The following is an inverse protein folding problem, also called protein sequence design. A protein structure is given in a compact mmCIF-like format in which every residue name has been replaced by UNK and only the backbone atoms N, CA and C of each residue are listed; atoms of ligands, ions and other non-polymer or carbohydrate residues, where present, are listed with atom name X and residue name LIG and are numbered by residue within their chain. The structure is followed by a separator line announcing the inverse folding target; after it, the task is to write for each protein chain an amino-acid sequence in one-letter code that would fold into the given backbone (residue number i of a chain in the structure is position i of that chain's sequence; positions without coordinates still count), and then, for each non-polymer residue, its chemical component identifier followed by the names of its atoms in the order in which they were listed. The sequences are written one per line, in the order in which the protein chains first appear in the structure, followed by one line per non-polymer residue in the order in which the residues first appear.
data_IF_866426533021
#
_entry.id   IF_866426533021
#
_cell.length_a   1.000
_cell.length_b   1.000
_cell.length_c   1.000
_cell.angle_alpha   90.00
_cell.angle_beta   90.00
_cell.angle_gamma   90.00
#
_symmetry.space_group_name_H-M   'P 1'
#
loop_
_entity.id
_entity.type
_entity.pdbx_description
1 polymer ?
#
# COMPACT_ATOMS: atom_id res chain seq x y z
N UNK A 1 35.50 -20.30 26.22
CA UNK A 1 34.22 -18.95 26.26
C UNK A 1 33.08 -18.91 25.33
N UNK A 2 32.02 -19.17 26.15
CA UNK A 2 30.95 -19.11 25.47
C UNK A 2 30.89 -17.41 24.98
N UNK A 3 30.92 -16.58 23.57
CA UNK A 3 30.92 -15.74 23.47
C UNK A 3 29.13 -15.19 24.07
N UNK A 4 29.35 -14.12 24.62
CA UNK A 4 28.01 -13.84 25.40
C UNK A 4 26.59 -13.46 24.59
N UNK A 5 25.75 -13.80 24.63
CA UNK A 5 24.75 -13.79 23.70
C UNK A 5 24.51 -11.68 23.51
N UNK A 6 24.83 -11.92 22.64
CA UNK A 6 24.51 -10.33 21.96
C UNK A 6 23.11 -9.50 22.57
N UNK A 7 23.54 -8.51 23.97
CA UNK A 7 22.60 -8.04 24.94
C UNK A 7 21.58 -7.44 23.82
N UNK A 8 20.11 -8.32 24.53
CA UNK A 8 19.16 -7.86 23.65
C UNK A 8 18.90 -6.83 24.05
N UNK A 9 18.58 -6.02 23.03
CA UNK A 9 18.09 -4.39 22.59
C UNK A 9 17.18 -4.02 23.45
N UNK A 10 17.40 -3.83 24.53
CA UNK A 10 16.01 -3.58 25.08
C UNK A 10 15.05 -2.68 24.24
N UNK A 11 13.60 -3.06 23.92
CA UNK A 11 12.85 -2.55 22.95
C UNK A 11 12.77 -1.83 23.62
N UNK A 12 12.40 -0.04 22.99
CA UNK A 12 12.03 1.03 23.73
C UNK A 12 10.61 0.86 23.51
N UNK A 13 10.30 1.29 24.89
CA UNK A 13 9.18 0.80 25.55
C UNK A 13 8.26 2.55 25.34
N UNK A 14 7.00 2.56 24.76
CA UNK A 14 6.30 4.10 24.88
C UNK A 14 4.99 3.86 25.80
N UNK A 15 4.84 4.63 26.84
CA UNK A 15 4.20 4.96 27.82
C UNK A 15 3.00 6.52 27.27
N UNK A 16 1.77 6.44 27.49
CA UNK A 16 0.88 7.70 27.82
C UNK A 16 1.64 8.48 28.67
N UNK A 17 1.19 9.90 28.78
CA UNK A 17 1.21 10.80 29.77
C UNK A 17 1.04 10.38 31.20
N UNK A 18 0.44 9.48 31.43
CA UNK A 18 -0.17 8.95 33.00
C UNK A 18 1.08 8.25 33.53
N UNK A 19 1.19 7.40 32.11
CA UNK A 19 2.55 6.05 32.78
C UNK A 19 2.36 4.93 32.34
N UNK A 20 0.70 4.97 31.92
CA UNK A 20 0.40 3.30 31.35
C UNK A 20 1.25 3.05 30.12
N UNK A 21 0.75 1.75 29.89
CA UNK A 21 1.41 1.26 28.48
C UNK A 21 1.18 1.78 27.43
N UNK A 22 1.46 2.79 26.20
CA UNK A 22 1.14 2.85 25.07
C UNK A 22 1.15 1.18 24.00
N UNK A 23 0.07 1.40 23.24
CA UNK A 23 -0.08 -0.13 22.44
C UNK A 23 0.90 0.03 21.20
N UNK A 24 1.93 1.17 20.75
CA UNK A 24 2.71 1.28 20.02
C UNK A 24 4.00 1.24 19.77
N UNK A 25 5.33 0.83 19.50
CA UNK A 25 6.76 0.95 19.44
C UNK A 25 7.28 2.15 18.83
N UNK A 26 6.43 3.03 18.56
CA UNK A 26 6.93 4.11 17.76
C UNK A 26 6.93 5.48 18.60
N UNK A 27 7.67 6.86 18.38
CA UNK A 27 7.15 7.58 18.33
C UNK A 27 5.97 8.41 17.80
N UNK A 28 4.69 8.18 18.57
CA UNK A 28 3.33 8.62 17.65
C UNK A 28 3.42 9.94 17.80
N UNK A 29 4.09 10.98 18.39
CA UNK A 29 3.52 12.41 18.32
C UNK A 29 3.81 12.52 16.40
N UNK A 30 5.12 12.14 16.50
CA UNK A 30 5.71 12.65 14.98
C UNK A 30 4.92 11.82 14.12
N UNK A 31 4.07 10.54 14.46
CA UNK A 31 3.52 10.22 13.05
C UNK A 31 1.82 10.75 13.41
N UNK A 32 1.64 11.69 14.39
CA UNK A 32 0.49 12.21 14.30
C UNK A 32 0.75 13.81 13.82
N UNK A 33 1.95 14.21 13.63
CA UNK A 33 2.53 15.50 13.01
C UNK A 33 2.24 15.29 11.39
N UNK A 34 3.05 14.32 11.42
CA UNK A 34 3.23 14.16 10.17
C UNK A 34 1.90 13.33 9.34
N UNK A 35 1.45 12.84 9.62
CA UNK A 35 -0.31 12.23 9.65
C UNK A 35 -1.29 13.75 8.98
N UNK A 36 -0.97 14.39 10.08
CA UNK A 36 -1.77 16.00 9.75
C UNK A 36 -1.73 16.55 9.10
N UNK A 37 0.02 16.85 8.65
CA UNK A 37 1.09 17.62 7.29
C UNK A 37 0.22 16.74 6.27
N UNK A 38 0.35 15.93 6.12
CA UNK A 38 -0.09 14.60 4.91
C UNK A 38 -1.84 15.38 4.88
N UNK A 39 -2.31 14.73 5.65
CA UNK A 39 -3.96 15.54 5.50
C UNK A 39 -4.07 16.50 4.89
N UNK A 40 -3.59 17.80 5.38
CA UNK A 40 -3.93 18.76 5.37
C UNK A 40 -3.31 18.87 3.90
N UNK A 41 -2.01 18.63 3.34
CA UNK A 41 -1.73 18.57 1.92
C UNK A 41 -2.63 18.20 0.84
N UNK A 42 -3.37 16.61 1.41
CA UNK A 42 -4.50 15.62 0.60
C UNK A 42 -5.87 16.80 0.43
N UNK A 43 -6.07 17.84 1.43
CA UNK A 43 -7.41 18.11 1.42
C UNK A 43 -7.08 19.73 0.61
N UNK A 44 -6.00 20.17 0.64
CA UNK A 44 -5.87 21.47 0.09
C UNK A 44 -5.74 20.82 -1.85
N UNK A 45 -5.12 19.72 -2.02
CA UNK A 45 -4.78 19.20 -2.99
C UNK A 45 -6.78 18.81 -3.70
N UNK A 46 -7.72 18.22 -2.60
CA UNK A 46 -8.70 18.05 -3.24
C UNK A 46 -10.07 19.36 -3.76
N UNK A 47 -9.41 20.62 -2.79
CA UNK A 47 -10.30 21.46 -2.80
C UNK A 47 -9.80 21.97 -4.04
N UNK A 48 -8.36 22.01 -4.27
CA UNK A 48 -8.35 22.42 -5.92
C UNK A 48 -8.60 21.90 -6.91
N UNK A 49 -8.81 20.20 -6.73
CA UNK A 49 -9.34 20.17 -8.09
C UNK A 49 -11.06 19.42 -7.93
N UNK A 50 -11.50 19.97 -7.08
CA UNK A 50 -12.97 20.73 -7.19
C UNK A 50 -12.89 22.07 -7.59
N UNK A 51 -11.81 22.67 -7.63
CA UNK A 51 -12.02 24.25 -8.28
C UNK A 51 -11.90 23.83 -10.27
N UNK A 52 -10.93 22.93 -10.34
CA UNK A 52 -10.72 22.71 -11.60
C UNK A 52 -11.58 21.83 -12.00
N UNK A 53 -12.31 21.12 -11.28
CA UNK A 53 -13.86 20.87 -11.95
C UNK A 53 -14.43 21.15 -12.26
N UNK A 54 -15.14 22.41 -11.32
CA UNK A 54 -16.31 23.67 -11.24
C UNK A 54 -15.90 24.37 -12.40
N UNK A 55 -14.11 24.97 -12.72
CA UNK A 55 -14.06 25.48 -13.79
C UNK A 55 -14.19 24.50 -15.43
N UNK A 56 -13.93 23.46 -15.53
CA UNK A 56 -13.96 22.54 -16.37
C UNK A 56 -15.17 22.40 -16.55
N UNK A 57 -15.86 22.53 -15.89
CA UNK A 57 -17.74 22.38 -16.48
C UNK A 57 -18.11 23.32 -16.91
N UNK A 58 -17.94 24.74 -16.26
CA UNK A 58 -18.29 26.19 -16.77
C UNK A 58 -17.73 26.17 -18.27
N UNK A 59 -16.49 25.97 -18.81
CA UNK A 59 -15.67 25.67 -19.61
C UNK A 59 -16.56 25.02 -21.14
N UNK A 60 -16.97 23.83 -20.29
CA UNK A 60 -17.89 22.80 -21.51
C UNK A 60 -19.62 23.12 -21.54
N UNK A 61 -19.86 23.82 -20.39
CA UNK A 61 -21.12 24.88 -20.78
C UNK A 61 -21.14 26.02 -21.74
N UNK A 62 -19.87 26.99 -21.74
CA UNK A 62 -19.59 27.65 -22.13
C UNK A 62 -19.30 27.41 -23.46
N UNK A 63 -18.76 26.84 -23.93
CA UNK A 63 -18.50 25.90 -25.31
C UNK A 63 -19.59 25.21 -26.07
N UNK A 64 -20.11 24.96 -25.61
CA UNK A 64 -21.98 23.96 -25.95
C UNK A 64 -22.71 25.25 -25.96
N UNK A 65 -23.06 26.83 -25.38
CA UNK A 65 -23.25 27.53 -25.89
C UNK A 65 -23.21 28.42 -26.64
N UNK A 66 -21.77 28.72 -27.09
CA UNK A 66 -21.25 29.21 -28.33
C UNK A 66 -21.29 28.28 -29.50
N UNK A 67 -21.33 26.57 -29.91
CA UNK A 67 -21.31 25.84 -30.53
C UNK A 67 -23.17 26.40 -30.95
N UNK A 68 -24.00 25.81 -29.78
CA UNK A 68 -25.45 26.31 -30.46
C UNK A 68 -25.81 27.72 -31.20
N UNK A 69 -24.73 28.78 -30.91
CA UNK A 69 -24.73 29.78 -31.59
C UNK A 69 -24.21 29.61 -33.20
N UNK A 70 -23.28 29.22 -33.54
CA UNK A 70 -22.68 28.99 -34.43
C UNK A 70 -23.55 28.41 -35.41
N UNK A 71 -24.48 27.92 -34.85
CA UNK A 71 -24.86 26.41 -35.59
C UNK A 71 -26.27 26.78 -35.83
N UNK A 72 -26.71 27.76 -35.04
CA UNK A 72 -28.15 28.20 -35.29
C UNK A 72 -28.48 29.13 -36.54
N UNK A 73 -26.80 29.42 -36.33
CA UNK A 73 -26.00 31.13 -37.41
C UNK A 73 -26.06 30.20 -38.93
N UNK A 74 -25.51 29.23 -39.14
CA UNK A 74 -25.51 28.52 -40.33
C UNK A 74 -26.57 28.17 -40.18
N UNK A 75 -27.58 27.67 -39.62
CA UNK A 75 -28.81 27.00 -40.36
C UNK A 75 -29.61 28.21 -40.52
N UNK A 76 -29.54 29.30 -40.07
CA UNK A 76 -30.33 30.93 -40.72
C UNK A 76 -29.80 31.41 -41.51
N UNK A 77 -28.86 31.22 -42.29
CA UNK A 77 -27.99 31.32 -43.54
C UNK A 77 -28.04 29.63 -44.37
N UNK A 78 -28.46 28.81 -44.14
CA UNK A 78 -28.89 27.87 -45.23
C UNK A 78 -30.07 28.26 -45.52
N UNK A 79 -31.33 28.56 -44.61
CA UNK A 79 -32.57 28.68 -44.73
C UNK A 79 -32.84 29.78 -45.85
N UNK A 80 -31.96 31.02 -45.52
CA UNK A 80 -32.12 32.24 -46.38
C UNK A 80 -31.78 31.53 -47.69
N UNK A 81 -30.63 30.87 -47.72
CA UNK A 81 -29.98 30.51 -49.35
C UNK A 81 -31.12 29.78 -50.04
N UNK A 82 -31.62 28.95 -49.22
CA UNK A 82 -32.52 27.91 -49.90
C UNK A 82 -33.93 28.23 -50.89
N UNK A 83 -34.33 29.39 -50.39
CA UNK A 83 -35.39 30.60 -50.77
C UNK A 83 -34.68 30.58 -52.32
N UNK A 84 -33.40 30.96 -52.40
CA UNK A 84 -32.94 31.80 -53.67
C UNK A 84 -32.51 30.67 -54.56
N UNK A 85 -32.07 29.64 -53.75
CA UNK A 85 -31.52 28.23 -54.73
C UNK A 85 -32.87 27.61 -55.53
N UNK A 86 -34.15 27.62 -55.16
CA UNK A 86 -35.42 27.43 -55.80
C UNK A 86 -35.78 28.30 -56.80
N UNK A 87 -35.40 29.35 -57.41
CA UNK A 87 -35.77 30.27 -57.97
C UNK A 87 -35.23 29.99 -59.68
N UNK A 88 -34.72 28.65 -60.16
CA UNK A 88 -34.47 28.14 -61.08
C UNK A 88 -32.49 27.67 -60.87
N UNK A 89 -32.43 26.73 -61.83
CA UNK A 89 -31.31 26.57 -61.88
C UNK A 89 -29.89 26.65 -62.40
N UNK A 90 -30.05 27.89 -63.42
CA UNK A 90 -29.34 28.78 -63.90
C UNK A 90 -29.23 29.82 -63.88
N UNK A 91 -30.03 30.21 -62.51
CA UNK A 91 -30.25 31.51 -62.33
C UNK A 91 -28.40 32.22 -61.18
N UNK A 92 -28.23 33.54 -61.82
CA UNK A 92 -27.08 33.68 -61.01
C UNK A 92 -27.17 33.79 -59.34
N UNK A 93 -28.32 34.05 -59.05
CA UNK A 93 -28.51 34.24 -57.66
C UNK A 93 -29.13 32.64 -56.98
N UNK A 94 -29.40 31.60 -57.81
CA UNK A 94 -28.92 30.44 -57.17
C UNK A 94 -27.57 29.82 -56.83
N UNK A 95 -26.44 29.92 -58.40
CA UNK A 95 -25.21 29.97 -58.05
C UNK A 95 -25.18 30.98 -56.78
N UNK A 96 -25.09 31.60 -56.48
CA UNK A 96 -24.50 32.52 -55.20
C UNK A 96 -24.80 32.03 -54.30
N UNK A 97 -26.18 31.30 -54.36
CA UNK A 97 -27.03 31.26 -53.02
C UNK A 97 -26.44 29.82 -52.45
N UNK A 98 -25.68 28.81 -52.88
CA UNK A 98 -24.98 27.68 -53.05
C UNK A 98 -23.61 27.82 -52.47
N UNK A 99 -23.15 28.79 -53.34
CA UNK A 99 -21.29 29.15 -52.71
C UNK A 99 -21.50 30.07 -51.34
N UNK A 100 -23.00 30.86 -50.72
CA UNK A 100 -22.88 31.12 -49.56
C UNK A 100 -22.88 30.23 -48.88
N UNK A 101 -24.10 29.31 -48.94
CA UNK A 101 -24.28 28.07 -47.90
C UNK A 101 -23.20 27.45 -47.42
N UNK A 102 -22.24 26.81 -48.62
CA UNK A 102 -20.99 26.08 -48.62
C UNK A 102 -20.03 26.65 -47.51
N UNK A 103 -19.93 28.16 -47.66
CA UNK A 103 -19.19 28.85 -46.98
C UNK A 103 -19.43 28.79 -45.78
N UNK A 104 -20.40 29.31 -45.28
CA UNK A 104 -21.25 29.13 -44.13
C UNK A 104 -20.84 27.79 -43.27
N UNK A 105 -21.78 26.47 -43.78
CA UNK A 105 -20.74 25.41 -43.50
C UNK A 105 -19.71 25.10 -43.21
N UNK A 106 -18.85 25.33 -43.68
CA UNK A 106 -17.36 25.66 -43.84
C UNK A 106 -17.14 26.56 -42.82
N UNK A 107 -17.79 27.71 -42.56
CA UNK A 107 -17.36 28.21 -41.88
C UNK A 107 -17.56 27.74 -40.22
N UNK A 108 -19.18 27.28 -40.12
CA UNK A 108 -19.31 26.60 -38.74
C UNK A 108 -19.01 25.70 -38.57
N UNK A 109 -17.97 25.04 -39.29
CA UNK A 109 -17.35 23.80 -38.73
C UNK A 109 -16.11 24.13 -38.52
N UNK A 110 -14.99 24.97 -38.97
CA UNK A 110 -14.14 25.36 -38.28
C UNK A 110 -14.36 26.27 -37.44
N UNK A 111 -15.59 27.11 -37.01
CA UNK A 111 -15.89 27.63 -36.15
C UNK A 111 -15.45 26.80 -34.64
N UNK A 112 -16.30 25.40 -34.86
CA UNK A 112 -16.50 24.50 -33.70
C UNK A 112 -15.36 23.50 -33.40
N UNK A 113 -14.60 23.41 -34.52
CA UNK A 113 -13.27 22.75 -34.22
C UNK A 113 -12.57 23.92 -33.54
N UNK A 114 -12.43 25.35 -33.30
CA UNK A 114 -11.40 26.33 -32.79
C UNK A 114 -12.37 26.69 -31.43
N UNK A 115 -13.58 26.29 -31.23
CA UNK A 115 -14.51 26.78 -29.93
C UNK A 115 -14.07 25.34 -29.07
N UNK A 116 -14.07 23.26 -29.48
CA UNK A 116 -13.61 22.97 -29.08
C UNK A 116 -12.13 22.74 -28.55
N UNK A 117 -11.25 23.07 -29.62
CA UNK A 117 -9.82 23.18 -29.21
C UNK A 117 -9.61 24.23 -28.14
N UNK A 118 -10.31 25.27 -28.37
CA UNK A 118 -10.12 25.93 -26.99
C UNK A 118 -10.26 25.92 -25.36
N UNK A 119 -11.86 24.78 -25.53
CA UNK A 119 -12.53 24.74 -24.43
C UNK A 119 -11.14 23.20 -23.55
N UNK A 120 -10.85 22.57 -24.71
CA UNK A 120 -9.60 21.09 -24.58
C UNK A 120 -8.54 21.97 -23.66
N UNK A 121 -7.67 23.13 -24.54
CA UNK A 121 -6.83 23.71 -24.20
C UNK A 121 -7.00 24.41 -22.61
N UNK A 122 -8.37 24.88 -22.44
CA UNK A 122 -8.36 25.16 -20.97
C UNK A 122 -8.48 24.09 -20.30
N UNK A 123 -9.63 23.02 -20.60
CA UNK A 123 -9.63 21.83 -19.49
C UNK A 123 -8.04 21.20 -19.37
N UNK A 124 -7.41 21.41 -20.29
CA UNK A 124 -5.30 20.36 -20.19
C UNK A 124 -5.32 21.19 -19.19
N UNK A 125 -5.05 23.06 -19.00
CA UNK A 125 -4.35 23.50 -18.11
C UNK A 125 -4.61 23.41 -17.14
N UNK A 126 -5.75 23.08 -16.59
CA UNK A 126 -5.90 22.43 -14.98
C UNK A 126 -5.79 21.69 -14.46
N UNK A 127 -4.99 20.96 -15.02
CA UNK A 127 -4.00 19.84 -14.22
C UNK A 127 -4.52 18.60 -13.84
N UNK A 128 -5.83 18.51 -14.00
CA UNK A 128 -6.46 17.24 -13.13
C UNK A 128 -5.71 15.88 -13.14
N UNK A 129 -4.79 15.53 -13.96
CA UNK A 129 -4.14 14.35 -13.91
C UNK A 129 -2.79 14.48 -13.00
N UNK A 130 -2.47 16.02 -12.72
CA UNK A 130 -1.01 15.75 -11.68
C UNK A 130 -1.90 15.84 -10.64
N UNK A 131 -3.23 15.86 -10.30
CA UNK A 131 -3.58 15.64 -8.88
C UNK A 131 -3.19 14.04 -8.28
N UNK A 132 -3.47 13.29 -9.00
CA UNK A 132 -3.53 11.72 -8.79
C UNK A 132 -1.95 11.38 -7.84
N UNK A 133 -1.05 12.25 -9.05
CA UNK A 133 0.69 11.99 -8.48
C UNK A 133 0.70 12.35 -7.61
N UNK A 134 0.45 13.83 -7.36
CA UNK A 134 0.36 14.68 -5.85
C UNK A 134 -0.18 13.54 -4.79
N UNK A 135 -1.28 13.25 -5.02
CA UNK A 135 -1.39 12.22 -4.21
C UNK A 135 -0.53 10.96 -3.69
N UNK A 136 -0.64 10.45 -4.19
CA UNK A 136 0.51 9.52 -4.39
C UNK A 136 2.20 9.91 -3.74
N UNK A 137 2.45 10.85 -3.91
CA UNK A 137 3.77 11.83 -3.33
C UNK A 137 3.46 12.33 -1.92
N UNK A 138 2.04 12.74 -1.86
CA UNK A 138 2.44 13.20 -0.07
C UNK A 138 1.48 11.54 0.76
N UNK A 139 1.31 10.70 0.21
CA UNK A 139 1.36 9.58 0.95
C UNK A 139 2.47 9.20 0.97
N UNK A 140 3.05 9.16 0.07
CA UNK A 140 4.69 8.52 0.13
C UNK A 140 5.55 8.72 0.86
N UNK A 141 5.47 10.46 0.88
CA UNK A 141 6.21 10.96 1.95
C UNK A 141 5.88 10.38 3.32
N UNK A 142 4.50 10.36 3.30
CA UNK A 142 4.24 9.91 5.13
C UNK A 142 4.58 8.77 5.29
N UNK A 143 4.33 7.53 4.38
CA UNK A 143 4.41 6.32 4.82
C UNK A 143 5.78 5.66 4.75
N UNK A 144 6.69 6.65 3.86
CA UNK A 144 8.20 6.21 4.00
C UNK A 144 8.16 6.84 5.16
N UNK A 145 8.00 8.01 5.80
CA UNK A 145 8.64 8.18 7.18
C UNK A 145 7.95 7.75 8.39
N UNK A 146 6.52 7.02 8.01
CA UNK A 146 6.50 7.08 9.36
C UNK A 146 5.19 5.22 9.28
N UNK A 147 4.56 4.91 10.37
CA UNK A 147 3.73 3.96 10.42
C UNK A 147 2.50 4.14 10.41
N UNK A 148 1.74 4.01 10.58
CA UNK A 148 -0.08 4.00 11.00
C UNK A 148 -0.13 2.89 11.74
N UNK A 149 -1.19 3.57 12.90
CA UNK A 149 -1.70 1.93 13.39
C UNK A 149 -1.88 0.69 12.82
N UNK A 150 -1.65 -0.19 13.48
CA UNK A 150 -2.56 -1.52 13.28
C UNK A 150 -1.84 -2.04 11.80
N UNK A 151 -0.65 -1.33 11.12
CA UNK A 151 -0.33 -1.37 10.05
C UNK A 151 0.49 -3.25 10.10
N UNK A 152 0.46 -3.94 8.73
CA UNK A 152 0.71 -5.09 8.91
C UNK A 152 1.77 -5.25 7.57
N UNK A 153 2.84 -5.70 7.82
CA UNK A 153 4.12 -5.45 7.04
C UNK A 153 4.25 -6.94 6.13
N UNK A 154 4.30 -7.29 5.05
CA UNK A 154 5.07 -8.16 4.33
C UNK A 154 6.01 -7.75 3.22
N UNK A 155 7.54 -8.18 3.34
CA UNK A 155 8.75 -8.43 2.78
C UNK A 155 8.80 -9.34 1.64
N UNK A 156 9.04 -9.05 0.69
CA UNK A 156 9.49 -10.02 -0.31
C UNK A 156 11.01 -9.26 -0.77
N UNK A 157 12.00 -10.27 -0.92
CA UNK A 157 13.64 -9.76 -1.06
C UNK A 157 14.06 -10.94 -1.90
N UNK A 158 14.45 -10.44 -3.05
CA UNK A 158 14.72 -11.69 -4.33
C UNK A 158 16.80 -11.05 -4.45
N UNK A 159 17.45 -12.20 -4.28
CA UNK A 159 18.35 -11.50 -4.77
C UNK A 159 19.04 -11.60 -5.84
N UNK A 160 20.31 -10.71 -5.87
CA UNK A 160 20.83 -10.46 -7.39
C UNK A 160 21.02 -11.67 -8.07
N UNK A 161 20.59 -11.61 -9.20
CA UNK A 161 21.15 -13.09 -10.27
C UNK A 161 21.30 -12.58 -11.51
N UNK A 162 22.70 -12.97 -12.30
CA UNK A 162 23.42 -12.54 -13.57
C UNK A 162 23.52 -10.95 -13.23
N UNK A 163 23.07 -9.80 -14.12
CA UNK A 163 23.09 -8.64 -14.24
C UNK A 163 21.89 -8.12 -13.50
N UNK A 164 20.79 -8.83 -12.79
CA UNK A 164 19.57 -8.65 -11.96
C UNK A 164 20.53 -7.60 -10.72
N UNK A 165 20.18 -6.77 -10.43
CA UNK A 165 20.26 -5.96 -9.10
C UNK A 165 19.02 -6.59 -8.04
N UNK A 166 19.91 -7.22 -6.82
CA UNK A 166 18.93 -7.20 -5.27
C UNK A 166 17.58 -6.35 -5.61
N UNK A 167 16.38 -7.34 -5.61
CA UNK A 167 15.32 -6.75 -5.36
C UNK A 167 14.77 -6.65 -4.01
N UNK A 168 14.04 -5.69 -3.46
CA UNK A 168 13.28 -6.01 -2.13
C UNK A 168 12.30 -5.02 -2.45
N UNK A 169 10.50 -5.67 -2.20
CA UNK A 169 9.60 -4.82 -2.08
C UNK A 169 8.98 -5.00 -0.43
N UNK A 170 8.02 -4.21 -0.33
CA UNK A 170 7.40 -4.34 1.06
C UNK A 170 5.99 -4.16 0.55
N UNK A 171 5.13 -4.52 1.53
CA UNK A 171 3.99 -4.33 1.09
C UNK A 171 3.31 -3.97 2.79
N UNK A 172 2.55 -2.33 3.17
CA UNK A 172 2.08 -2.19 4.21
C UNK A 172 0.63 -2.32 4.23
N UNK A 173 -0.15 -3.16 4.82
CA UNK A 173 -1.68 -2.94 4.78
C UNK A 173 -2.14 -2.51 6.25
N UNK A 174 -2.80 -0.86 6.81
CA UNK A 174 -3.23 -0.57 7.57
C UNK A 174 -4.75 -1.00 7.97
N UNK A 175 -4.55 -1.49 9.13
CA UNK A 175 -6.31 -2.25 9.22
C UNK A 175 -6.76 -1.48 10.38
N UNK A 176 -7.76 -0.92 10.37
CA UNK A 176 -9.30 -1.05 9.86
C UNK A 176 -9.69 -0.44 8.57
N UNK A 177 -8.48 0.61 8.40
CA UNK A 177 -9.29 1.26 6.82
C UNK A 177 -8.85 0.96 5.89
N UNK A 178 -8.73 -0.38 5.43
CA UNK A 178 -7.67 -1.29 4.32
C UNK A 178 -6.60 -0.31 3.58
N UNK A 179 -5.86 0.55 4.05
CA UNK A 179 -5.26 1.64 3.24
C UNK A 179 -3.92 0.68 2.84
N UNK A 180 -3.25 -0.08 1.64
CA UNK A 180 -2.63 -0.47 1.64
C UNK A 180 -1.50 0.17 0.71
N UNK A 181 -0.16 -0.01 1.12
CA UNK A 181 1.06 0.57 0.01
C UNK A 181 1.86 -0.79 -0.08
N UNK A 182 2.73 -0.71 -1.70
CA UNK A 182 3.72 -1.53 -1.86
C UNK A 182 4.99 -0.28 -2.13
N UNK A 183 6.11 -0.74 -1.64
CA UNK A 183 7.09 -0.12 -1.99
C UNK A 183 7.88 -0.93 -1.80
N UNK A 184 9.07 0.49 -3.24
CA UNK A 184 10.56 0.05 -3.51
C UNK A 184 11.67 0.17 -2.44
N UNK A 185 12.49 -0.88 -2.01
CA UNK A 185 12.91 -0.85 -0.84
C UNK A 185 14.45 -1.03 -1.26
N UNK A 186 15.48 0.03 -0.79
CA UNK A 186 16.75 0.63 -1.00
C UNK A 186 17.31 -0.53 0.13
N UNK A 187 18.42 -1.64 -0.68
CA UNK A 187 19.30 -2.25 -0.06
C UNK A 187 20.86 -1.61 0.37
N UNK A 188 21.27 -1.57 0.97
CA UNK A 188 22.66 -0.62 1.18
C UNK A 188 23.32 -1.69 0.90
N UNK A 189 24.51 -1.67 0.37
CA UNK A 189 25.68 -2.02 -0.02
C UNK A 189 26.20 -2.88 0.86
N UNK A 190 26.30 -2.35 2.19
CA UNK A 190 26.64 -2.88 3.26
C UNK A 190 25.73 -3.69 4.16
N UNK A 191 24.58 -4.25 3.73
CA UNK A 191 23.59 -4.97 3.99
C UNK A 191 24.04 -6.49 3.57
N UNK A 192 23.45 -7.43 5.36
CA UNK A 192 23.48 -8.59 4.70
C UNK A 192 22.52 -9.38 3.62
N UNK A 193 21.98 -8.82 3.35
CA UNK A 193 20.89 -9.15 2.14
C UNK A 193 21.31 -8.20 1.09
N UNK A 194 22.12 -7.24 0.92
CA UNK A 194 22.58 -6.89 -0.28
C UNK A 194 23.36 -7.90 -1.49
N UNK A 195 23.10 -9.19 -1.42
CA UNK A 195 22.78 -10.75 -2.21
C UNK A 195 22.57 -11.23 -1.66
N UNK A 196 23.16 -12.79 -2.64
CA UNK A 196 22.77 -14.32 -2.04
C UNK A 196 23.31 -14.23 -0.44
N UNK A 197 22.58 -14.67 0.71
CA UNK A 197 23.04 -15.15 1.61
C UNK A 197 23.75 -16.23 1.99
N UNK A 198 24.79 -16.60 2.63
CA UNK A 198 24.89 -17.97 2.88
C UNK A 198 23.90 -18.52 4.23
N UNK A 199 23.78 -19.89 4.26
CA UNK A 199 22.92 -20.41 5.66
C UNK A 199 23.96 -20.50 6.97
N UNK A 200 25.24 -20.89 6.61
CA UNK A 200 26.15 -20.69 7.69
C UNK A 200 26.64 -19.74 8.26
N UNK A 201 26.56 -18.46 7.75
CA UNK A 201 26.54 -16.90 8.08
C UNK A 201 25.10 -16.66 9.33
N UNK A 202 23.73 -17.24 8.81
CA UNK A 202 22.97 -17.02 9.92
C UNK A 202 22.47 -18.25 10.96
N UNK A 203 22.88 -19.77 10.60
CA UNK A 203 22.90 -21.03 11.58
C UNK A 203 24.07 -21.59 11.38
N UNK A 204 24.48 -22.37 11.72
CA UNK A 204 25.70 -23.67 11.51
C UNK A 204 24.75 -24.91 11.69
N UNK A 205 25.27 -25.54 10.87
CA UNK A 205 24.78 -27.13 11.14
C UNK A 205 23.14 -27.48 10.63
N UNK A 206 23.09 -26.80 9.71
CA UNK A 206 21.51 -26.71 9.44
C UNK A 206 21.61 -28.40 8.40
N UNK A 207 20.50 -29.17 8.71
CA UNK A 207 20.77 -30.38 7.47
C UNK A 207 19.11 -30.57 7.75
N UNK A 208 18.47 -30.68 6.39
CA UNK A 208 17.13 -31.56 6.05
C UNK A 208 17.04 -32.61 5.70
N UNK A 209 16.37 -33.43 5.66
CA UNK A 209 15.90 -34.60 4.61
C UNK A 209 15.18 -33.79 3.46
N UNK A 210 15.62 -34.14 2.12
CA UNK A 210 15.01 -34.01 1.17
C UNK A 210 14.84 -35.05 0.19
N UNK A 211 13.89 -35.09 -0.39
CA UNK A 211 12.98 -36.52 -1.34
C UNK A 211 14.43 -36.18 -2.24
N UNK A 212 15.16 -37.22 -2.90
CA UNK A 212 15.85 -37.00 -3.78
C UNK A 212 15.34 -38.39 -5.02
N UNK A 213 14.79 -37.98 -6.26
CA UNK A 213 15.11 -38.96 -7.22
C UNK A 213 16.04 -39.40 -7.79
N UNK A 214 15.88 -40.65 -7.84
CA UNK A 214 17.28 -40.90 -8.52
C UNK A 214 16.83 -41.23 -10.14
N UNK A 215 18.04 -40.93 -10.62
CA UNK A 215 18.19 -41.37 -12.23
C UNK A 215 17.39 -42.62 -12.74
N UNK A 216 16.95 -42.47 -13.68
CA UNK A 216 15.88 -43.34 -14.36
C UNK A 216 15.66 -44.52 -14.61
N UNK A 217 16.68 -45.45 -14.00
CA UNK A 217 17.63 -46.73 -14.34
C UNK A 217 16.22 -47.96 -13.59
N UNK A 218 16.16 -46.88 -11.90
CA UNK A 218 15.29 -47.87 -11.12
C UNK A 218 14.60 -46.90 -9.93
N UNK A 219 13.13 -46.56 -10.43
CA UNK A 219 12.67 -44.91 -9.69
C UNK A 219 12.09 -44.86 -8.52
N UNK A 220 12.89 -45.24 -7.74
CA UNK A 220 12.57 -45.50 -6.08
C UNK A 220 13.11 -43.87 -5.60
N UNK A 221 12.32 -43.27 -5.21
CA UNK A 221 12.07 -42.25 -4.00
C UNK A 221 13.10 -42.60 -2.59
N UNK A 222 14.02 -41.43 -2.69
CA UNK A 222 14.34 -41.76 -0.99
C UNK A 222 15.22 -40.73 -0.43
N UNK A 223 14.42 -40.58 0.85
CA UNK A 223 15.25 -39.40 1.66
C UNK A 223 16.74 -39.78 1.92
N UNK A 224 16.90 -38.00 1.42
CA UNK A 224 18.94 -37.85 1.41
C UNK A 224 18.82 -37.36 2.50
N UNK A 225 19.82 -36.91 3.67
CA UNK A 225 20.29 -35.90 4.53
C UNK A 225 20.73 -34.52 3.32
N UNK A 226 20.48 -34.06 3.44
CA UNK A 226 20.77 -32.34 3.00
C UNK A 226 21.66 -31.54 3.52
N UNK A 227 22.76 -30.91 3.67
CA UNK A 227 23.49 -29.87 4.83
C UNK A 227 23.47 -28.49 3.81
N UNK A 228 22.51 -27.58 4.60
CA UNK A 228 21.88 -26.60 4.10
C UNK A 228 23.74 -25.45 4.04
N UNK A 229 24.70 -25.47 4.68
CA UNK A 229 25.34 -24.63 5.48
C UNK A 229 26.18 -24.29 4.14
N UNK A 230 26.26 -25.00 3.37
CA UNK A 230 27.10 -24.24 1.80
C UNK A 230 26.28 -23.85 1.11
N UNK A 231 24.70 -23.64 1.17
CA UNK A 231 23.85 -23.13 0.08
C UNK A 231 23.88 -21.98 0.59
N UNK A 232 23.27 -21.12 -0.21
CA UNK A 232 22.69 -19.56 -0.54
C UNK A 232 20.98 -19.67 -0.26
N UNK A 233 21.11 -18.38 0.73
CA UNK A 233 19.31 -18.12 0.71
C UNK A 233 19.28 -17.30 -0.38
N UNK A 234 18.73 -17.64 -1.42
CA UNK A 234 18.58 -16.05 -2.61
C UNK A 234 16.87 -15.81 -2.82
N UNK A 235 15.91 -16.27 -2.16
CA UNK A 235 14.45 -15.69 -2.42
C UNK A 235 13.83 -15.55 -0.41
N UNK A 236 13.54 -14.57 -0.16
CA UNK A 236 12.62 -14.91 1.29
C UNK A 236 11.51 -14.04 1.00
N UNK A 237 10.26 -14.32 1.68
CA UNK A 237 8.72 -13.96 1.80
C UNK A 237 8.76 -13.63 3.43
N UNK A 238 8.33 -12.96 4.13
CA UNK A 238 8.21 -12.98 5.32
C UNK A 238 6.88 -12.21 5.29
N UNK A 239 5.99 -12.18 5.69
CA UNK A 239 4.25 -12.16 6.02
C UNK A 239 4.02 -13.02 7.51
N UNK A 240 2.46 -11.75 7.81
CA UNK A 240 1.94 -12.75 9.52
C UNK A 240 1.44 -14.17 8.58
N UNK A 241 1.01 -14.19 7.33
CA UNK A 241 0.21 -15.18 7.02
C UNK A 241 1.40 -16.53 5.95
N UNK A 242 2.32 -15.82 5.41
CA UNK A 242 3.24 -16.69 5.05
C UNK A 242 4.89 -16.62 5.26
N UNK A 243 5.52 -17.60 5.87
CA UNK A 243 7.07 -17.56 5.89
C UNK A 243 7.65 -18.92 5.00
N UNK A 244 8.20 -18.38 4.30
CA UNK A 244 8.86 -18.86 3.19
C UNK A 244 10.39 -18.24 2.53
N UNK A 245 11.43 -18.72 2.53
CA UNK A 245 12.58 -19.01 1.84
C UNK A 245 13.10 -20.07 0.78
N UNK A 246 14.07 -19.69 -0.08
CA UNK A 246 14.36 -20.11 -0.79
C UNK A 246 16.01 -20.21 -0.52
N UNK A 247 16.64 -21.89 -0.86
CA UNK A 247 17.89 -21.90 -0.36
C UNK A 247 18.21 -23.05 -2.17
N UNK A 248 19.49 -22.18 -2.49
CA UNK A 248 19.84 -23.03 -3.90
C UNK A 248 21.74 -23.00 -3.63
N UNK A 249 22.28 -23.80 -4.30
CA UNK A 249 23.82 -24.48 -4.35
C UNK A 249 24.51 -23.34 -4.74
N UNK A 250 24.10 -22.49 -6.01
CA UNK A 250 25.04 -21.60 -6.25
C UNK A 250 23.85 -20.27 -5.79
N UNK A 251 25.00 -19.29 -5.93
CA UNK A 251 24.56 -18.01 -5.68
C UNK A 251 23.46 -16.93 -6.20
N UNK A 252 24.16 -17.25 -7.44
CA UNK A 252 23.74 -17.21 -9.05
C UNK A 252 23.50 -17.99 -9.88
N UNK A 253 22.82 -17.94 -11.21
CA UNK A 253 22.70 -18.85 -12.26
C UNK A 253 21.55 -20.23 -11.68
N UNK A 254 21.26 -21.15 -13.18
CA UNK A 254 20.55 -22.46 -12.57
C UNK A 254 21.95 -22.98 -11.93
N UNK A 255 20.64 -23.38 -10.88
CA UNK A 255 21.22 -24.70 -10.15
C UNK A 255 20.09 -25.24 -9.06
N UNK A 256 20.23 -26.50 -8.72
CA UNK A 256 18.98 -27.05 -7.71
C UNK A 256 18.93 -26.31 -6.40
N UNK A 257 17.60 -25.49 -6.27
CA UNK A 257 16.70 -24.93 -5.50
C UNK A 257 16.12 -26.17 -4.12
N UNK A 258 15.83 -25.27 -3.30
CA UNK A 258 14.90 -25.70 -2.30
C UNK A 258 14.12 -24.55 -1.93
N UNK A 259 12.86 -25.07 -2.00
CA UNK A 259 11.84 -23.84 -1.41
C UNK A 259 11.37 -24.47 -0.19
N UNK A 260 11.41 -23.57 0.88
CA UNK A 260 10.90 -24.09 2.28
C UNK A 260 9.65 -22.84 2.57
N UNK A 261 8.82 -23.84 2.80
CA UNK A 261 7.24 -23.07 3.04
C UNK A 261 7.06 -23.61 4.92
N UNK A 262 7.14 -22.82 5.51
CA UNK A 262 6.89 -22.91 7.43
C UNK A 262 5.88 -22.99 7.57
N UNK A 263 4.77 -21.76 7.23
CA UNK A 263 3.73 -21.59 7.65
C UNK A 263 3.06 -20.99 6.11
N UNK A 264 1.83 -21.27 5.70
CA UNK A 264 0.49 -20.58 4.97
C UNK A 264 -0.72 -21.25 5.51
N UNK A 265 -1.62 -19.94 4.92
CA UNK A 265 -2.82 -20.28 5.63
C UNK A 265 -3.48 -21.61 5.44
N UNK A 266 -3.03 -22.03 4.32
CA UNK A 266 -3.97 -23.48 3.92
C UNK A 266 -3.31 -24.60 3.78
N UNK A 267 -1.76 -24.40 4.95
CA UNK A 267 -1.19 -25.69 5.46
C UNK A 267 -1.02 -25.48 6.17
N UNK A 268 -1.12 -26.76 7.61
CA UNK A 268 -0.74 -26.62 9.17
C UNK A 268 1.15 -27.33 8.91
N UNK A 269 1.04 -28.06 7.74
CA UNK A 269 2.62 -28.71 8.06
C UNK A 269 3.47 -27.49 7.31
N UNK A 270 4.98 -27.98 8.33
CA UNK A 270 6.01 -27.17 6.84
C UNK A 270 6.59 -27.98 5.94
N UNK A 271 6.44 -27.46 4.90
CA UNK A 271 6.72 -28.27 3.59
C UNK A 271 8.03 -27.96 2.87
N UNK A 272 8.89 -28.49 2.29
CA UNK A 272 9.68 -28.35 1.17
C UNK A 272 9.52 -29.16 -0.01
N UNK A 273 9.79 -28.13 -1.12
CA UNK A 273 9.73 -28.25 -2.52
C UNK A 273 11.37 -28.37 -3.25
N UNK A 274 11.46 -29.56 -3.98
CA UNK A 274 13.21 -29.17 -5.01
C UNK A 274 12.19 -28.36 -6.15
N UNK A 275 13.42 -27.59 -6.83
CA UNK A 275 13.26 -27.07 -7.96
C UNK A 275 14.50 -27.12 -8.61
N UNK A 276 14.34 -27.86 -9.96
CA UNK A 276 15.91 -27.71 -10.74
C UNK A 276 15.40 -27.22 -12.18
N UNK A 277 16.16 -25.87 -11.78
CA UNK A 277 15.90 -24.61 -12.68
C UNK A 277 16.35 -25.60 -14.18
N UNK A 278 17.64 -26.32 -14.54
CA UNK A 278 17.78 -27.16 -15.34
C UNK A 278 16.56 -27.52 -16.07
N UNK A 279 16.10 -28.48 -15.70
CA UNK A 279 15.40 -29.75 -16.28
C UNK A 279 13.73 -28.71 -16.48
N UNK A 280 13.95 -27.50 -15.33
CA UNK A 280 11.96 -27.21 -15.66
C UNK A 280 11.19 -28.22 -14.71
N UNK A 281 11.90 -29.24 -14.12
CA UNK A 281 11.09 -29.81 -13.02
C UNK A 281 10.94 -29.61 -12.04
N UNK A 282 9.65 -29.14 -11.47
CA UNK A 282 9.16 -28.88 -9.97
C UNK A 282 8.79 -30.44 -9.73
N UNK A 283 9.81 -30.42 -8.37
CA UNK A 283 9.68 -31.89 -7.36
C UNK A 283 8.55 -31.85 -6.48
N UNK A 284 8.26 -32.74 -6.26
CA UNK A 284 7.09 -33.17 -5.64
C UNK A 284 7.01 -32.30 -4.24
N UNK A 285 5.87 -31.71 -3.40
CA UNK A 285 5.97 -31.45 -2.31
C UNK A 285 6.20 -32.23 -1.07
N UNK A 286 7.21 -31.84 -0.10
CA UNK A 286 7.17 -33.17 0.79
C UNK A 286 7.06 -32.36 2.43
N UNK A 287 6.52 -32.75 3.02
CA UNK A 287 5.68 -32.65 4.27
C UNK A 287 7.41 -32.83 5.38
N UNK A 288 8.03 -32.23 5.96
CA UNK A 288 8.94 -31.92 6.89
C UNK A 288 8.51 -32.48 8.07
N UNK A 289 9.94 -32.85 8.81
CA UNK A 289 9.12 -33.96 10.08
C UNK A 289 10.10 -33.12 11.01
N UNK A 290 9.15 -33.23 12.12
CA UNK A 290 9.38 -32.43 13.10
C UNK A 290 10.59 -31.66 13.56
N UNK A 291 11.72 -32.94 13.44
CA UNK A 291 13.74 -32.96 14.06
C UNK A 291 13.84 -31.39 12.98
N UNK A 292 13.67 -31.94 11.53
CA UNK A 292 13.61 -30.99 9.93
C UNK A 292 13.32 -29.60 10.48
N UNK A 293 12.06 -29.85 10.76
CA UNK A 293 10.83 -28.51 11.42
C UNK A 293 11.86 -27.57 12.24
N UNK A 294 12.13 -28.16 13.39
CA UNK A 294 12.91 -27.35 14.52
C UNK A 294 14.21 -26.79 13.72
N UNK A 295 15.33 -27.43 13.14
CA UNK A 295 16.31 -26.52 12.70
C UNK A 295 15.84 -25.51 11.49
N UNK A 296 14.98 -25.50 10.95
CA UNK A 296 14.52 -24.60 9.99
C UNK A 296 13.64 -23.25 10.50
N UNK A 297 12.79 -23.83 11.53
CA UNK A 297 12.19 -22.39 12.63
C UNK A 297 13.70 -21.65 13.06
N UNK A 298 14.58 -22.49 13.71
CA UNK A 298 15.99 -21.70 14.23
C UNK A 298 16.45 -20.89 12.97
N UNK A 299 16.66 -21.69 11.60
CA UNK A 299 17.43 -20.55 10.61
C UNK A 299 16.36 -19.68 10.30
N UNK A 300 14.61 -19.75 10.47
CA UNK A 300 13.88 -18.72 10.15
C UNK A 300 13.98 -17.72 11.16
N UNK A 301 13.96 -17.59 12.34
CA UNK A 301 14.58 -16.80 13.19
C UNK A 301 15.38 -15.81 12.96
N UNK A 302 16.92 -16.31 12.50
CA UNK A 302 17.68 -15.77 12.45
C UNK A 302 17.32 -14.92 11.10
N UNK A 303 16.39 -15.12 10.00
CA UNK A 303 16.32 -14.54 8.63
C UNK A 303 15.27 -13.90 8.87
N UNK A 304 14.39 -13.86 9.67
CA UNK A 304 13.73 -12.65 10.19
C UNK A 304 13.97 -11.70 10.99
N UNK A 305 15.15 -11.63 11.83
CA UNK A 305 15.03 -10.96 13.01
C UNK A 305 16.41 -9.99 11.69
N UNK A 306 17.07 -10.51 11.39
CA UNK A 306 18.14 -10.02 9.95
C UNK A 306 17.82 -9.09 8.63
N UNK A 307 16.25 -9.86 8.27
CA UNK A 307 15.45 -9.19 7.21
C UNK A 307 14.82 -8.14 7.34
N UNK A 308 14.19 -8.28 8.58
CA UNK A 308 13.26 -6.64 9.10
C UNK A 308 13.89 -5.91 9.04
N UNK A 309 15.02 -5.74 9.68
CA UNK A 309 15.85 -4.30 9.08
C UNK A 309 15.62 -3.50 7.84
N UNK A 310 15.46 -4.52 7.02
CA UNK A 310 15.00 -3.65 5.60
C UNK A 310 13.49 -2.39 5.79
N UNK A 311 12.81 -2.58 6.87
CA UNK A 311 11.25 -2.08 6.56
C UNK A 311 11.87 -0.72 6.69
N UNK A 312 12.95 -0.16 7.38
CA UNK A 312 13.42 1.14 7.35
C UNK A 312 14.06 1.58 6.27
N UNK A 313 14.29 0.79 5.27
CA UNK A 313 14.72 1.43 4.08
C UNK A 313 13.97 1.65 2.71
N UNK A 314 12.67 1.40 3.39
CA UNK A 314 11.51 2.08 2.19
C UNK A 314 11.54 3.15 1.53
N UNK A 315 11.70 2.90 -0.27
CA UNK A 315 12.54 4.53 -0.47
C UNK A 315 11.26 4.94 -1.22
N UNK A 316 10.59 4.17 -2.06
CA UNK A 316 9.42 4.67 -2.47
C UNK A 316 8.05 3.90 -2.55
N UNK A 317 7.16 4.70 -2.73
CA UNK A 317 5.75 4.12 -3.18
C UNK A 317 5.34 3.71 -4.64
N UNK A 318 5.53 2.46 -5.28
CA UNK A 318 4.98 1.91 -6.34
C UNK A 318 3.66 2.12 -6.55
N UNK A 319 2.89 1.28 -5.46
CA UNK A 319 1.61 1.32 -6.00
C UNK A 319 0.72 1.53 -4.36
N UNK A 320 -0.41 2.30 -4.69
CA UNK A 320 -1.53 2.53 -3.26
C UNK A 320 -2.72 2.24 -3.61
N UNK A 321 -3.29 2.10 -2.97
CA UNK A 321 -5.07 1.44 -2.62
C UNK A 321 -5.36 1.73 -1.43
N UNK A 322 -6.57 2.52 -1.26
CA UNK A 322 -7.85 2.64 -0.28
C UNK A 322 -9.46 1.87 -0.98
N UNK A 323 -9.74 0.54 0.19
CA UNK A 323 -10.70 -0.50 -0.27
C UNK A 323 -10.15 -1.10 -1.57
N UNK A 324 -9.54 -1.07 -1.74
CA UNK A 324 -8.89 -2.15 -3.14
C UNK A 324 -8.88 -1.07 -3.88
N UNK A 325 -9.56 0.41 -4.30
CA UNK A 325 -8.71 0.99 -5.63
C UNK A 325 -7.88 1.76 -5.23
N UNK A 326 -7.08 1.36 -6.60
CA UNK A 326 -5.56 2.45 -6.52
C UNK A 326 -6.45 3.82 -6.36
N UNK A 327 -5.35 4.33 -5.31
CA UNK A 327 -5.35 6.17 -5.58
C UNK A 327 -5.49 6.88 -6.30
N UNK A 328 -5.07 6.71 -6.89
CA UNK A 328 -4.77 7.30 -8.06
C UNK A 328 -5.77 7.54 -9.37
N UNK A 329 -7.33 6.74 -8.57
CA UNK A 329 -8.26 6.48 -9.25
C UNK A 329 -9.27 7.09 -8.37
N UNK A 330 -8.74 7.49 -7.55
CA UNK A 330 -9.69 8.34 -6.31
C UNK A 330 -10.52 9.78 -6.57
N UNK A 331 -11.77 9.65 -6.67
CA UNK A 331 -12.29 10.68 -7.51
C UNK A 331 -11.84 12.43 -6.55
N UNK A 332 -11.60 12.21 -5.16
CA UNK A 332 -11.45 12.63 -4.38
C UNK A 332 -10.17 12.46 -3.14
N UNK A 333 -9.52 13.11 -3.04
CA UNK A 333 -7.94 13.10 -2.19
C UNK A 333 -8.55 13.44 -0.49
N UNK A 334 -9.50 13.93 -0.69
CA UNK A 334 -10.42 14.24 0.87
C UNK A 334 -10.59 12.47 1.15
N UNK A 335 -10.90 11.57 0.45
CA UNK A 335 -10.94 9.92 0.79
C UNK A 335 -10.10 9.38 1.72
N UNK A 336 -8.59 9.92 0.96
CA UNK A 336 -7.67 9.38 1.46
C UNK A 336 -7.08 9.80 2.95
N UNK A 337 -7.53 11.22 3.23
CA UNK A 337 -7.27 12.20 4.17
C UNK A 337 -8.36 11.52 5.43
N UNK A 338 -9.38 11.10 5.17
CA UNK A 338 -10.24 10.84 5.99
C UNK A 338 -10.19 9.38 7.01
N UNK A 339 -9.30 8.45 6.11
CA UNK A 339 -9.15 7.10 5.97
C UNK A 339 -7.92 7.46 7.02
N UNK A 340 -6.98 8.31 7.21
CA UNK A 340 -5.65 8.34 7.63
C UNK A 340 -5.97 9.41 9.38
N UNK A 341 -6.91 10.12 9.56
CA UNK A 341 -7.48 10.61 10.23
C UNK A 341 -8.14 9.51 11.07
N UNK A 342 -9.21 8.54 10.73
CA UNK A 342 -9.87 7.79 11.17
C UNK A 342 -9.24 6.49 11.89
N UNK A 343 -7.68 6.28 11.36
CA UNK A 343 -6.97 5.37 12.16
C UNK A 343 -5.93 5.88 12.84
N UNK A 344 -5.36 7.56 12.67
CA UNK A 344 -4.71 7.95 13.99
C UNK A 344 -5.76 8.19 15.04
N UNK A 345 -7.02 8.38 14.67
CA UNK A 345 -7.98 9.80 15.04
C UNK A 345 -8.10 9.02 17.00
N UNK A 346 -8.56 7.65 17.21
CA UNK A 346 -8.70 6.90 17.95
C UNK A 346 -7.32 7.07 19.56
N UNK A 347 -6.48 6.82 19.03
CA UNK A 347 -5.12 7.37 19.64
C UNK A 347 -4.56 8.53 20.21
N UNK A 348 -5.03 9.77 18.87
CA UNK A 348 -4.78 10.91 19.34
C UNK A 348 -5.53 11.46 20.69
N UNK A 349 -7.23 11.12 20.50
CA UNK A 349 -8.32 11.14 21.89
C UNK A 349 -7.28 10.67 23.07
N UNK A 350 -7.19 9.32 23.03
CA UNK A 350 -6.56 8.71 24.18
C UNK A 350 -5.42 9.07 24.46
N UNK A 351 -4.52 9.94 23.75
CA UNK A 351 -3.37 10.47 24.22
C UNK A 351 -3.69 11.54 24.73
N UNK A 352 -4.42 12.45 24.34
CA UNK A 352 -4.92 13.77 24.98
C UNK A 352 -5.81 13.60 25.90
N UNK A 353 -6.49 12.62 26.45
CA UNK A 353 -7.38 12.74 27.16
C UNK A 353 -6.38 11.94 28.67
N UNK A 354 -5.03 11.06 28.33
CA UNK A 354 -3.65 10.28 29.24
C UNK A 354 -2.71 11.95 29.39
N UNK A 355 -2.91 12.82 29.03
CA UNK A 355 -1.77 13.64 29.28
C UNK A 355 -2.32 14.56 30.24
N UNK A 356 -0.76 14.56 31.55
CA UNK A 356 -0.82 15.61 32.61
C UNK A 356 -1.62 17.01 32.18
N UNK A 357 -0.75 17.88 31.18
CA UNK A 357 -0.82 19.20 31.12
C UNK A 357 -1.73 19.47 30.36
N UNK A 358 -2.54 20.44 30.80
CA UNK A 358 -3.57 21.33 29.53
C UNK A 358 -3.02 21.76 28.79
N UNK A 359 -3.26 21.93 27.56
CA UNK A 359 -3.11 22.27 26.58
C UNK A 359 -2.07 21.63 25.76
N UNK A 360 -1.73 20.31 25.97
CA UNK A 360 -0.23 19.41 25.21
C UNK A 360 -1.37 18.08 25.24
N UNK A 361 -0.18 17.40 24.21
CA UNK A 361 -0.38 15.74 23.71
C UNK A 361 1.19 15.62 24.00
N UNK A 362 0.55 14.32 25.01
CA UNK A 362 2.29 13.34 25.57
C UNK A 362 2.50 12.59 25.74
N UNK A 363 3.60 11.93 25.36
CA UNK A 363 4.08 10.15 25.08
C UNK A 363 5.22 10.34 26.13
N UNK A 364 5.51 9.11 26.61
CA UNK A 364 6.85 9.54 27.67
C UNK A 364 7.43 7.81 26.94
N UNK A 365 8.66 8.02 26.69
CA UNK A 365 9.83 7.04 25.89
C UNK A 365 10.84 6.81 27.20
N UNK A 366 10.79 5.47 27.27
CA UNK A 366 11.69 4.24 27.99
C UNK A 366 12.67 4.34 27.07
N UNK A 367 14.19 5.34 27.84
CA UNK A 367 15.76 5.26 27.38
C UNK A 367 16.31 3.69 27.71
N UNK A 368 15.86 3.59 29.34
CA UNK A 368 17.07 3.62 30.54
C UNK A 368 17.32 2.22 30.93
N UNK A 369 18.35 1.53 32.02
CA UNK A 369 18.39 2.77 33.29
C UNK A 369 17.29 3.43 33.99
N UNK A 370 16.32 2.84 33.99
CA UNK A 370 15.46 3.53 34.75
C UNK A 370 15.02 5.04 34.08
N UNK A 371 15.71 5.58 33.15
CA UNK A 371 15.54 7.10 32.88
C UNK A 371 14.12 6.97 31.54
N UNK A 372 13.27 8.13 31.72
CA UNK A 372 12.16 8.13 30.46
C UNK A 372 12.45 9.58 30.43
N UNK A 373 11.80 9.62 29.10
CA UNK A 373 12.01 10.82 28.43
C UNK A 373 10.66 11.36 28.04
N UNK A 374 10.21 12.89 28.26
CA UNK A 374 8.70 13.04 27.69
C UNK A 374 8.79 13.98 26.39
N UNK A 375 7.96 13.02 25.39
CA UNK A 375 7.88 13.74 24.24
C UNK A 375 6.37 14.84 24.32
N UNK A 376 6.01 15.68 23.78
CA UNK A 376 4.96 16.43 23.85
C UNK A 376 4.82 17.34 22.66
N UNK A 377 3.60 17.84 22.16
CA UNK A 377 3.05 18.45 21.08
C UNK A 377 1.91 19.50 21.84
N UNK A 378 1.90 20.73 21.80
CA UNK A 378 0.81 21.84 22.00
C UNK A 378 -0.36 21.33 20.91
N UNK A 379 -1.70 21.57 21.92
CA UNK A 379 -2.41 21.36 20.95
C UNK A 379 -2.83 22.38 19.87
N UNK A 380 -2.56 23.63 20.28
CA UNK A 380 -2.84 25.10 19.32
C UNK A 380 -1.44 24.66 18.25
N UNK A 381 -0.04 23.78 18.64
CA UNK A 381 0.84 24.00 17.62
C UNK A 381 -0.05 23.03 16.67
N UNK A 382 -0.67 22.29 16.66
CA UNK A 382 -1.51 21.04 15.92
C UNK A 382 -2.56 21.54 15.11
N UNK A 383 -3.41 22.62 16.21
CA UNK A 383 -4.27 23.07 15.27
C UNK A 383 -4.23 23.86 14.00
N UNK A 384 -2.65 24.69 14.39
CA UNK A 384 -2.06 25.59 13.66
C UNK A 384 -2.01 25.05 12.14
N UNK A 385 -1.92 24.53 12.03
CA UNK A 385 -1.33 23.36 10.60
C UNK A 385 -2.22 23.42 9.65
N UNK A 386 -3.94 22.83 10.71
CA UNK A 386 -5.27 23.07 9.85
C UNK A 386 -5.98 24.21 9.94
N UNK A 387 -5.44 25.01 10.45
CA UNK A 387 -6.58 26.44 10.36
C UNK A 387 -6.49 26.86 9.12
N UNK A 388 -5.36 27.07 8.13
CA UNK A 388 -5.87 27.61 7.09
C UNK A 388 -6.79 26.43 5.81
N UNK A 389 -7.52 25.19 6.10
CA UNK A 389 -8.51 24.64 5.67
C UNK A 389 -10.06 25.23 5.55
N UNK A 390 -10.93 25.14 4.79
CA UNK A 390 -11.96 25.23 4.99
C UNK A 390 -12.88 24.85 5.91
N UNK A 391 -13.79 25.24 6.43
CA UNK A 391 -15.05 25.01 7.51
C UNK A 391 -15.13 23.95 7.79
N UNK A 392 -15.42 23.30 6.24
CA UNK A 392 -15.88 21.45 6.02
C UNK A 392 -14.45 20.87 5.96
N UNK A 393 -13.43 21.30 5.60
CA UNK A 393 -12.29 20.24 5.88
C UNK A 393 -11.51 20.12 7.09
N UNK A 394 -11.51 21.50 8.29
CA UNK A 394 -11.18 21.95 9.08
C UNK A 394 -12.30 20.73 10.52
N UNK A 395 -13.47 20.42 10.53
CA UNK A 395 -14.43 19.32 10.83
C UNK A 395 -13.78 18.26 10.58
N UNK A 396 -13.12 18.02 9.81
CA UNK A 396 -12.57 16.50 9.70
C UNK A 396 -11.39 16.09 10.85
N UNK A 397 -10.62 17.27 11.22
CA UNK A 397 -9.76 17.13 12.22
C UNK A 397 -10.58 17.56 14.06
N UNK A 398 -12.09 16.98 13.89
CA UNK A 398 -12.53 17.20 14.98
C UNK A 398 -12.82 15.92 15.94
N UNK A 399 -12.01 14.62 15.32
CA UNK A 399 -11.53 13.77 15.67
C UNK A 399 -10.46 13.46 16.50
N UNK A 400 -9.82 14.42 16.38
CA UNK A 400 -8.49 14.82 17.69
C UNK A 400 -9.29 15.48 18.58
N UNK A 401 -10.21 16.31 19.17
CA UNK A 401 -10.77 16.31 19.65
C UNK A 401 -9.86 17.57 20.38
N UNK A 402 -9.37 19.01 19.83
CA UNK A 402 -8.60 19.91 19.93
C UNK A 402 -9.31 20.95 20.67
N UNK A 403 -10.41 21.21 20.42
CA UNK A 403 -11.11 22.42 20.54
C UNK A 403 -11.88 22.96 22.12
N UNK A 404 -11.51 21.83 22.99
CA UNK A 404 -11.90 21.88 24.40
C UNK A 404 -13.30 22.27 24.62
N UNK A 405 -14.07 21.87 23.56
CA UNK A 405 -15.99 22.66 23.86
C UNK A 405 -16.14 21.01 24.04
N UNK A 406 -15.37 19.36 24.23
CA UNK A 406 -16.14 18.28 24.27
C UNK A 406 -16.00 17.90 25.58
N UNK A 407 -16.24 18.47 26.86
CA UNK A 407 -16.09 18.32 27.80
C UNK A 407 -17.01 17.47 28.61
N UNK A 408 -18.27 17.59 27.42
CA UNK A 408 -19.66 17.17 28.08
C UNK A 408 -20.18 15.91 27.03
N UNK A 409 -19.58 15.37 26.71
CA UNK A 409 -20.05 13.67 25.78
C UNK A 409 -20.21 12.84 26.79
N UNK A 410 -21.53 12.27 27.43
CA UNK A 410 -21.59 11.73 27.83
C UNK A 410 -20.57 10.07 27.34
N UNK A 411 -19.80 9.53 28.61
CA UNK A 411 -19.37 8.37 29.08
C UNK A 411 -20.29 7.18 28.40
N UNK A 412 -19.89 6.63 27.23
CA UNK A 412 -20.42 5.79 26.28
C UNK A 412 -19.16 4.82 26.22
N UNK A 413 -18.90 4.09 27.46
CA UNK A 413 -17.87 3.35 27.80
C UNK A 413 -17.38 2.93 25.81
N UNK A 414 -15.79 3.01 25.74
CA UNK A 414 -15.11 3.08 24.75
C UNK A 414 -15.69 1.19 24.56
N UNK A 415 -15.91 1.08 23.39
CA UNK A 415 -15.75 -0.64 22.61
C UNK A 415 -14.53 -0.81 23.17
N UNK A 416 -14.00 -2.32 23.57
CA UNK A 416 -12.76 -2.93 23.71
C UNK A 416 -12.62 -3.04 22.51
N UNK A 417 -11.26 -1.95 21.89
CA UNK A 417 -10.43 -2.36 20.87
C UNK A 417 -9.79 -3.77 21.53
N UNK A 418 -9.70 -4.91 20.82
CA UNK A 418 -9.26 -6.08 21.15
C UNK A 418 -7.24 -5.39 20.75
N UNK A 419 -6.94 -5.32 22.19
CA UNK A 419 -5.69 -5.38 22.25
C UNK A 419 -5.37 -6.75 21.57
N UNK A 420 -4.93 -6.96 20.45
CA UNK A 420 -4.57 -7.92 19.46
C UNK A 420 -3.10 -8.33 20.53
N UNK A 421 -3.23 -9.29 21.39
CA UNK A 421 -2.19 -9.89 22.02
C UNK A 421 -1.79 -10.35 21.07
N UNK A 422 0.04 -10.47 20.50
CA UNK A 422 0.42 -11.46 19.78
C UNK A 422 0.13 -12.04 20.49
N UNK A 423 0.06 -13.02 20.35
CA UNK A 423 0.26 -14.48 20.81
C UNK A 423 1.17 -15.06 21.20
N UNK A 424 2.23 -15.20 21.99
CA UNK A 424 3.34 -15.87 22.67
C UNK A 424 2.38 -17.44 22.51
N UNK A 425 3.05 -18.27 21.91
CA UNK A 425 2.92 -19.60 21.30
C UNK A 425 2.69 -20.81 23.17
N UNK A 426 1.26 -20.65 23.01
CA UNK A 426 0.97 -22.14 24.13
C UNK A 426 0.14 -23.00 23.23
N UNK A 427 0.76 -24.71 23.54
CA UNK A 427 0.68 -25.73 23.22
C UNK A 427 -1.02 -26.05 24.15
N UNK A 428 -1.85 -26.29 23.05
CA UNK A 428 -3.34 -26.83 23.73
C UNK A 428 -3.63 -27.87 22.99
N UNK A 429 -3.96 -29.09 23.45
CA UNK A 429 -4.65 -30.56 23.04
C UNK A 429 -5.81 -30.50 22.31
N UNK A 430 -6.35 -31.60 21.56
CA UNK A 430 -7.04 -31.70 20.84
C UNK A 430 -8.37 -32.72 22.18
N UNK A 431 -9.72 -32.19 21.58
CA UNK A 431 -10.64 -33.22 22.00
C UNK A 431 -12.04 -32.55 21.28
N UNK A 432 -12.41 -33.46 20.29
CA UNK A 432 -13.56 -34.37 20.02
C UNK A 432 -14.62 -33.28 19.78
N UNK A 433 -15.62 -34.16 18.32
CA UNK A 433 -16.94 -34.15 17.85
C UNK A 433 -17.36 -32.85 17.42
N UNK A 434 -17.87 -33.23 15.82
CA UNK A 434 -18.67 -34.38 15.37
C UNK A 434 -19.66 -33.79 14.29
N UNK A 435 -19.52 -34.58 13.64
CA UNK A 435 -20.68 -35.07 12.32
C UNK A 435 -21.14 -33.51 11.64
N UNK A 436 -20.42 -33.90 10.40
CA UNK A 436 -21.15 -33.21 9.30
C UNK A 436 -22.78 -33.66 9.08
N UNK A 437 -23.53 -33.03 8.14
CA UNK A 437 -24.19 -33.56 6.99
C UNK A 437 -24.60 -32.15 6.07
N UNK A 438 -24.58 -32.25 4.37
CA UNK A 438 -24.87 -31.85 3.39
C UNK A 438 -26.07 -30.87 3.50
N UNK A 439 -25.84 -29.85 3.20
CA UNK A 439 -26.61 -29.06 2.56
C UNK A 439 -25.84 -28.22 1.01
N UNK A 440 -26.80 -28.47 -0.10
CA UNK A 440 -26.94 -27.55 -1.38
C UNK A 440 -26.27 -26.24 -0.96
N UNK A 441 -25.48 -25.44 -1.56
CA UNK A 441 -25.55 -24.16 -1.48
C UNK A 441 -25.15 -24.20 -3.62
N UNK A 442 -25.19 -23.87 -4.46
CA UNK A 442 -24.84 -23.22 -5.77
C UNK A 442 -24.89 -21.70 -5.57
N UNK A 443 -24.25 -21.51 -6.27
CA UNK A 443 -24.08 -19.89 -6.81
C UNK A 443 -23.38 -18.54 -5.69
N UNK A 444 -22.22 -19.07 -5.39
CA UNK A 444 -20.90 -17.34 -5.76
C UNK A 444 -20.13 -17.72 -6.15
N UNK A 445 -19.56 -17.80 -7.62
CA UNK A 445 -18.20 -18.06 -7.81
C UNK A 445 -18.16 -16.70 -9.05
N UNK A 446 -17.52 -16.02 -8.96
CA UNK A 446 -16.71 -14.68 -9.58
C UNK A 446 -16.38 -13.64 -8.81
N UNK A 447 -15.41 -13.38 -8.47
CA UNK A 447 -14.66 -12.26 -7.82
C UNK A 447 -13.02 -12.61 -7.03
N UNK A 448 -12.55 -13.46 -8.05
CA UNK A 448 -11.25 -13.90 -7.44
C UNK A 448 -10.40 -12.76 -8.15
N UNK A 449 -9.65 -12.05 -7.17
CA UNK A 449 -8.83 -10.84 -8.01
C UNK A 449 -7.43 -11.70 -8.18
N UNK A 450 -7.24 -11.42 -9.54
CA UNK A 450 -6.11 -12.16 -9.77
C UNK A 450 -4.57 -11.80 -9.13
N UNK A 451 -3.83 -12.86 -8.98
CA UNK A 451 -2.39 -12.14 -8.18
C UNK A 451 -1.64 -11.22 -8.68
N UNK A 452 -1.57 -10.09 -8.17
CA UNK A 452 -0.55 -9.17 -8.83
C UNK A 452 0.68 -9.68 -9.13
N UNK A 453 0.82 -10.07 -10.51
CA UNK A 453 2.17 -10.75 -11.24
C UNK A 453 2.55 -9.84 -11.17
N UNK A 454 3.42 -9.12 -10.66
CA UNK A 454 4.76 -7.93 -10.76
C UNK A 454 5.36 -8.29 -12.18
N UNK A 455 5.00 -7.21 -13.18
CA UNK A 455 5.25 -7.51 -14.32
C UNK A 455 7.14 -7.07 -14.03
N UNK A 456 7.91 -8.18 -14.05
CA UNK A 456 9.71 -8.52 -13.68
C UNK A 456 10.29 -7.33 -14.72
#
# INVERSE_FOLDING_TARGET
MPAGRPGAEATMRYLYGDATPFPLEENFIETLVAATDACVSLLRLDAAAERSRREAHLARMQAGVETGEVDGLAEAVAAVCDRYAQAGEDSAAAALARRLRQTAAAGAKSARAAIARRRDARIRKLGLDTTADAVVEVLGELLCARELPDTTWRLRWKAASGDDATKAHLHATANPIDLQALFEVDVPADHLWHGPVRVDQLAGDVEVSVLSVRSWVRGGKRLRRERLDRQWITEVEVSPERRAFVVSRKPSGPSRRIQVVLDAPDQDDATLRVVDDGAGGVGDVQIVSDADRAELERLWDRIEDTIRSLIVHRRRILLATLDKRPVRELERPQQVAEAILEAIGPLAREMRRRSRVPGEITLKRELGDGRREELFIPKQELAAKFAGLSDEHRRMFDVFGLDGTAELVTTERPRNFPIQKRIARGTGDLSDAGTNPAADDRANAAAGAPPLRLVT
#
